data_IF_167180001940
#
_entry.id   IF_167180001940
#
_cell.length_a   1.000
_cell.length_b   1.000
_cell.length_c   1.000
_cell.angle_alpha   90.00
_cell.angle_beta   90.00
_cell.angle_gamma   90.00
#
_symmetry.space_group_name_H-M   'P 1'
#
loop_
_entity.id
_entity.type
_entity.pdbx_description
1 polymer ?
#
# COMPACT_ATOMS: atom_id res chain seq x y z
N UNK A 1 14.64 6.47 -23.46
CA UNK A 1 13.47 7.28 -22.97
C UNK A 1 13.38 7.77 -21.69
N UNK A 2 13.56 8.67 -21.94
CA UNK A 2 13.64 9.62 -20.38
C UNK A 2 12.75 9.43 -19.64
N UNK A 3 12.51 8.88 -18.69
CA UNK A 3 11.61 8.54 -17.01
C UNK A 3 10.91 9.98 -17.20
N UNK A 4 9.75 10.51 -17.26
CA UNK A 4 8.97 11.62 -16.80
C UNK A 4 8.22 11.10 -16.02
N UNK A 5 9.28 11.15 -14.51
CA UNK A 5 8.24 11.68 -12.93
C UNK A 5 7.28 12.74 -13.30
N UNK A 6 5.70 12.55 -13.35
CA UNK A 6 4.76 13.22 -13.19
C UNK A 6 4.25 13.71 -11.42
N UNK A 7 5.10 14.56 -10.87
CA UNK A 7 4.65 15.60 -10.20
C UNK A 7 3.23 15.98 -10.25
N UNK A 8 2.14 15.58 -9.62
CA UNK A 8 1.30 16.29 -9.98
C UNK A 8 0.79 17.99 -10.08
N UNK A 9 1.17 18.61 -11.54
CA UNK A 9 0.71 20.15 -11.66
C UNK A 9 0.30 19.79 -13.43
N UNK A 10 -0.31 20.40 -13.63
CA UNK A 10 -1.42 21.25 -14.74
C UNK A 10 -2.52 20.12 -14.89
N UNK A 11 -3.95 20.01 -14.24
CA UNK A 11 -5.35 20.04 -14.70
C UNK A 11 -6.24 19.27 -13.80
N UNK A 12 -5.52 18.35 -12.85
CA UNK A 12 -6.22 17.69 -11.92
C UNK A 12 -6.24 18.57 -10.73
N UNK A 13 -7.88 19.09 -10.64
CA UNK A 13 -8.06 19.39 -9.40
C UNK A 13 -7.87 18.33 -8.44
N UNK A 14 -6.72 18.80 -7.64
CA UNK A 14 -6.58 18.25 -5.51
C UNK A 14 -8.21 19.01 -5.68
N UNK A 15 -9.17 18.03 -5.78
CA UNK A 15 -10.39 18.50 -4.71
C UNK A 15 -10.14 18.39 -3.22
N UNK A 16 -10.01 19.96 -3.31
CA UNK A 16 -10.00 20.29 -1.90
C UNK A 16 -11.73 20.82 -1.79
N UNK A 17 -12.52 20.19 -1.01
CA UNK A 17 -13.61 20.60 -1.27
C UNK A 17 -14.50 21.69 -0.44
N UNK A 18 -12.74 22.33 0.37
CA UNK A 18 -13.28 23.89 0.84
C UNK A 18 -12.98 24.76 -0.12
N UNK A 19 -13.66 24.51 -1.58
CA UNK A 19 -13.38 25.63 -2.65
C UNK A 19 -14.46 27.06 -2.24
N UNK A 20 -14.22 28.06 -0.82
CA UNK A 20 -14.53 29.33 -0.89
C UNK A 20 -13.50 29.99 -0.74
N UNK A 21 -12.21 30.20 -1.51
CA UNK A 21 -10.86 30.78 -0.61
C UNK A 21 -9.60 30.29 -2.22
N UNK A 22 -10.10 31.23 -3.08
CA UNK A 22 -9.49 30.77 -4.05
C UNK A 22 -7.56 30.43 -4.10
N UNK A 23 -6.57 29.71 -4.37
CA UNK A 23 -6.00 29.69 -4.58
C UNK A 23 -4.81 28.78 -3.46
N UNK A 24 -5.05 27.42 -3.32
CA UNK A 24 -4.97 26.99 -2.16
C UNK A 24 -3.36 25.95 -2.58
N UNK A 25 -2.63 26.96 -1.49
CA UNK A 25 -1.35 25.93 -0.67
C UNK A 25 -1.71 24.70 0.71
N UNK A 26 -0.83 24.00 0.29
CA UNK A 26 -0.60 23.31 1.74
C UNK A 26 0.09 23.83 2.72
N UNK A 27 -0.59 24.03 3.62
CA UNK A 27 -0.26 24.54 4.81
C UNK A 27 -0.20 23.22 5.73
N UNK A 28 0.83 22.31 6.24
CA UNK A 28 1.28 21.18 6.55
C UNK A 28 1.13 20.84 8.34
N UNK A 29 1.34 22.55 8.62
CA UNK A 29 1.72 22.47 10.46
C UNK A 29 0.03 23.11 10.52
N UNK A 30 -0.90 23.70 10.12
CA UNK A 30 -1.87 24.46 10.25
C UNK A 30 -1.55 25.76 11.19
N UNK A 31 -0.26 26.16 11.00
CA UNK A 31 0.31 27.87 11.73
C UNK A 31 -0.08 29.24 10.74
N UNK A 32 -0.75 28.91 9.55
CA UNK A 32 -1.04 29.54 8.94
C UNK A 32 0.27 30.53 7.58
N UNK A 33 1.52 29.48 8.03
CA UNK A 33 2.75 30.28 7.50
C UNK A 33 3.09 29.62 6.29
N UNK A 34 3.79 30.47 5.54
CA UNK A 34 4.58 30.14 4.40
C UNK A 34 6.09 29.47 5.54
N UNK A 35 6.39 27.68 5.24
CA UNK A 35 7.32 27.14 5.93
C UNK A 35 8.06 26.54 5.20
N UNK A 36 9.49 26.97 4.77
CA UNK A 36 10.31 26.08 3.74
C UNK A 36 10.62 24.41 4.49
N UNK A 37 10.40 23.78 3.78
CA UNK A 37 10.29 22.36 4.02
C UNK A 37 9.38 21.34 4.66
N UNK A 38 7.90 22.19 4.34
CA UNK A 38 6.85 21.32 4.32
C UNK A 38 6.50 20.34 3.20
N UNK A 39 6.43 19.29 2.92
CA UNK A 39 6.23 18.65 1.98
C UNK A 39 5.27 17.42 2.87
N UNK A 40 4.39 16.84 1.64
CA UNK A 40 3.45 16.08 1.87
C UNK A 40 3.26 15.09 2.69
N UNK A 41 4.78 14.55 2.73
CA UNK A 41 5.31 13.58 3.29
C UNK A 41 5.15 13.39 4.92
N UNK A 42 4.83 14.77 5.56
CA UNK A 42 4.58 14.71 6.65
C UNK A 42 3.08 14.80 7.54
N UNK A 43 2.11 14.76 6.37
CA UNK A 43 0.93 14.98 6.18
C UNK A 43 -0.13 13.86 6.92
N UNK A 44 -0.69 13.98 7.78
CA UNK A 44 -2.33 12.69 7.95
C UNK A 44 -2.92 13.13 7.30
N UNK A 45 -4.17 11.93 6.81
CA UNK A 45 -5.09 12.32 5.83
C UNK A 45 -4.89 13.18 4.61
N UNK A 46 -3.99 12.88 3.24
CA UNK A 46 -3.46 12.98 2.40
C UNK A 46 -4.75 12.54 1.49
N UNK A 47 -5.55 13.26 0.59
CA UNK A 47 -6.30 12.80 -0.42
C UNK A 47 -6.45 13.30 -1.74
N UNK A 48 -5.72 12.20 -2.39
CA UNK A 48 -5.07 12.03 -3.89
C UNK A 48 -5.90 12.05 -5.08
N UNK A 49 -7.13 12.64 -5.63
CA UNK A 49 -8.03 12.17 -6.80
C UNK A 49 -7.22 12.15 -8.04
N UNK A 50 -7.28 11.21 -8.82
CA UNK A 50 -6.27 11.28 -9.83
C UNK A 50 -7.21 10.24 -10.91
N UNK A 51 -8.87 10.70 -11.11
CA UNK A 51 -10.01 9.64 -11.23
C UNK A 51 -10.02 10.70 -12.90
N UNK A 52 -9.45 12.12 -12.95
CA UNK A 52 -9.46 12.41 -13.88
C UNK A 52 -8.35 12.16 -15.52
N UNK A 53 -7.35 11.49 -15.03
CA UNK A 53 -6.06 11.40 -15.67
C UNK A 53 -6.46 9.79 -16.34
N UNK A 54 -6.47 9.77 -17.66
CA UNK A 54 -6.61 8.88 -18.42
C UNK A 54 -5.95 8.48 -19.21
N UNK A 55 -4.67 8.98 -19.64
CA UNK A 55 -3.78 8.40 -20.44
C UNK A 55 -2.50 7.34 -20.38
N UNK A 56 -2.40 7.32 -18.63
CA UNK A 56 -1.07 6.47 -18.07
C UNK A 56 -1.96 6.10 -16.82
N UNK A 57 -1.60 4.72 -16.41
CA UNK A 57 -1.65 4.44 -14.90
C UNK A 57 -0.46 5.67 -14.45
N UNK A 58 -0.43 5.39 -13.24
CA UNK A 58 -0.08 6.31 -12.19
C UNK A 58 0.82 5.35 -10.61
N UNK A 59 2.31 6.24 -10.05
CA UNK A 59 2.40 5.30 -9.20
C UNK A 59 2.06 6.54 -8.31
N UNK A 60 1.20 5.96 -6.97
CA UNK A 60 1.16 6.79 -5.48
C UNK A 60 2.16 5.98 -4.65
N UNK A 61 2.52 6.42 -3.77
CA UNK A 61 3.45 6.47 -3.07
C UNK A 61 3.27 7.54 -1.73
N UNK A 62 2.93 6.84 -0.47
CA UNK A 62 2.53 7.25 0.57
C UNK A 62 3.30 7.42 1.85
N UNK A 63 2.87 7.59 2.79
CA UNK A 63 3.70 7.24 4.14
C UNK A 63 3.45 7.04 4.91
N UNK A 64 4.06 6.38 6.63
CA UNK A 64 3.27 6.15 7.33
C UNK A 64 2.69 6.18 7.89
N UNK A 65 1.36 7.48 7.33
CA UNK A 65 0.49 8.15 7.68
C UNK A 65 -1.06 7.43 7.33
N UNK A 66 -1.90 7.21 7.71
CA UNK A 66 -3.12 7.27 6.83
C UNK A 66 -3.46 8.39 5.66
N UNK A 67 -3.47 7.92 4.54
CA UNK A 67 -3.82 8.37 3.10
C UNK A 67 -5.01 7.73 2.50
N UNK A 68 -5.65 8.73 1.50
CA UNK A 68 -6.63 8.48 0.34
C UNK A 68 -6.26 8.31 -0.75
N UNK A 69 -5.99 7.69 -1.90
CA UNK A 69 -5.81 7.85 -3.12
C UNK A 69 -7.08 7.08 -4.00
N UNK A 70 -7.08 7.78 -4.90
CA UNK A 70 -8.21 7.47 -5.94
C UNK A 70 -7.15 7.92 -7.50
N UNK A 71 -7.50 6.56 -7.88
CA UNK A 71 -6.55 5.93 -9.43
C UNK A 71 -7.36 6.48 -10.23
N UNK A 72 -6.73 6.68 -11.44
CA UNK A 72 -6.90 6.45 -13.20
C UNK A 72 -7.66 5.75 -13.99
N UNK A 73 -7.72 5.80 -14.47
CA UNK A 73 -8.91 4.87 -15.62
C UNK A 73 -8.06 3.42 -16.21
N UNK A 74 -6.62 3.66 -15.64
CA UNK A 74 -5.50 2.77 -16.39
C UNK A 74 -4.98 2.27 -15.37
N UNK A 75 -4.06 1.19 -15.15
CA UNK A 75 -3.08 0.21 -14.30
C UNK A 75 -2.63 0.97 -13.68
N UNK A 76 -2.67 1.14 -12.18
CA UNK A 76 -2.40 1.76 -11.05
C UNK A 76 -1.38 1.36 -10.36
N UNK A 77 -0.41 2.05 -9.51
CA UNK A 77 0.43 1.29 -8.33
C UNK A 77 0.22 1.94 -7.22
N UNK A 78 -0.34 1.46 -5.86
CA UNK A 78 -0.45 1.82 -4.46
C UNK A 78 0.68 1.23 -3.70
N UNK A 79 0.90 1.96 -3.00
CA UNK A 79 2.18 1.72 -2.07
C UNK A 79 1.89 3.00 -0.77
N UNK A 80 1.35 2.49 0.16
CA UNK A 80 1.02 2.91 1.24
C UNK A 80 2.30 3.41 2.48
N UNK A 81 3.55 2.76 2.35
CA UNK A 81 4.27 2.87 3.12
C UNK A 81 3.89 2.66 4.71
N UNK A 82 2.39 2.35 5.43
CA UNK A 82 1.99 1.96 6.11
C UNK A 82 0.90 2.69 6.15
N UNK A 83 0.41 2.48 8.01
CA UNK A 83 -0.80 3.66 8.37
C UNK A 83 -1.96 2.84 7.21
N UNK A 84 -3.48 3.54 7.87
CA UNK A 84 -4.51 2.61 7.97
C UNK A 84 -5.01 3.78 6.46
N UNK A 85 -4.39 3.64 5.23
CA UNK A 85 -4.73 3.90 3.83
C UNK A 85 -6.05 3.39 3.25
N UNK A 86 -6.74 4.26 2.64
CA UNK A 86 -7.95 4.10 1.69
C UNK A 86 -7.21 3.89 0.63
N UNK A 87 -7.34 2.89 -0.60
CA UNK A 87 -7.28 2.68 -2.01
C UNK A 87 -8.58 2.42 -2.97
N UNK A 88 -8.84 3.75 -3.97
CA UNK A 88 -9.74 3.05 -4.86
C UNK A 88 -9.02 3.07 -6.17
N UNK A 89 -8.79 1.78 -6.78
CA UNK A 89 -7.83 1.84 -8.14
C UNK A 89 -8.75 2.14 -9.30
N UNK A 90 -9.89 2.36 -9.28
CA UNK A 90 -11.28 2.50 -10.11
C UNK A 90 -10.98 1.12 -11.45
N UNK A 91 -10.68 1.58 -12.95
CA UNK A 91 -10.90 0.46 -13.51
C UNK A 91 -8.76 0.48 -14.32
N UNK A 92 -8.60 -0.40 -13.97
CA UNK A 92 -7.21 -0.92 -14.63
C UNK A 92 -7.15 -2.21 -14.25
N UNK A 93 -5.65 -3.21 -14.56
CA UNK A 93 -5.16 -3.80 -13.96
C UNK A 93 -3.98 -3.22 -12.77
N UNK A 94 -4.91 -3.13 -11.56
CA UNK A 94 -4.59 -2.27 -10.72
C UNK A 94 -3.40 -3.11 -9.52
N UNK A 95 -2.17 -2.60 -9.09
CA UNK A 95 -1.42 -3.07 -8.13
C UNK A 95 -1.18 -2.29 -6.51
N UNK A 96 -1.33 -3.15 -5.83
CA UNK A 96 -1.83 -2.85 -4.29
C UNK A 96 -0.71 -3.69 -3.68
N UNK A 97 0.61 -2.38 -3.46
CA UNK A 97 1.81 -2.92 -2.63
C UNK A 97 1.95 -2.60 -1.33
N UNK A 98 2.06 -4.18 -0.68
CA UNK A 98 2.60 -4.77 0.35
C UNK A 98 4.01 -4.27 0.95
N UNK A 99 5.09 -3.85 1.74
CA UNK A 99 5.85 -3.71 2.04
C UNK A 99 6.20 -3.60 3.64
N UNK A 100 7.64 -3.33 4.22
CA UNK A 100 7.77 -3.53 5.05
C UNK A 100 7.45 -1.65 5.53
N UNK A 101 7.24 -0.93 6.45
CA UNK A 101 6.59 0.16 6.71
C UNK A 101 8.33 0.77 7.12
N UNK A 102 8.07 1.95 6.05
CA UNK A 102 9.18 3.22 5.78
C UNK A 102 8.37 4.87 6.86
N UNK A 103 9.20 4.74 7.63
CA UNK A 103 9.20 6.12 8.28
C UNK A 103 10.33 7.00 7.08
N UNK A 104 9.50 7.96 6.92
CA UNK A 104 10.94 9.00 6.14
C UNK A 104 10.72 10.51 7.32
N UNK A 105 12.38 10.42 8.33
CA UNK A 105 12.44 11.19 9.21
C UNK A 105 13.81 12.06 8.27
N UNK A 106 12.85 13.51 8.09
CA UNK A 106 13.91 14.94 7.84
C UNK A 106 14.93 14.83 8.68
N UNK A 107 16.43 14.58 8.56
CA UNK A 107 17.53 14.19 9.44
C UNK A 107 18.13 16.06 8.95
N UNK A 108 17.76 16.77 9.97
CA UNK A 108 18.36 18.33 9.80
C UNK A 108 19.91 18.47 10.38
N UNK A 109 20.17 16.54 10.55
CA UNK A 109 21.50 16.83 11.53
C UNK A 109 22.58 17.14 10.93
N UNK A 110 22.53 17.58 9.73
CA UNK A 110 23.59 17.25 8.62
C UNK A 110 24.17 19.05 8.59
N UNK A 111 25.58 19.27 9.67
CA UNK A 111 26.21 20.52 9.77
C UNK A 111 26.27 21.46 8.46
N UNK A 112 25.95 21.40 7.08
CA UNK A 112 26.35 21.54 5.54
C UNK A 112 25.18 22.39 5.13
N UNK A 113 23.79 21.94 5.58
CA UNK A 113 22.15 22.60 4.61
C UNK A 113 21.85 20.97 3.59
N UNK A 114 22.85 20.02 3.94
CA UNK A 114 22.12 19.08 3.19
C UNK A 114 20.72 18.39 3.83
N UNK A 115 19.96 18.78 3.14
CA UNK A 115 18.65 17.91 4.12
C UNK A 115 19.12 16.49 3.67
N UNK A 116 19.26 15.45 4.33
CA UNK A 116 19.42 14.35 4.90
C UNK A 116 17.74 13.15 5.30
N UNK A 117 17.47 12.31 4.10
CA UNK A 117 16.62 11.71 4.85
C UNK A 117 17.01 10.36 5.21
N UNK A 118 16.15 9.94 6.59
CA UNK A 118 16.72 8.64 6.94
C UNK A 118 15.58 8.20 7.04
N UNK A 119 15.74 6.36 6.69
CA UNK A 119 14.54 5.72 6.77
C UNK A 119 14.57 5.00 7.96
N UNK A 120 12.71 4.85 8.89
CA UNK A 120 12.80 3.98 9.82
C UNK A 120 12.05 3.29 8.99
N UNK A 121 12.95 1.52 9.14
CA UNK A 121 11.86 0.39 8.88
C UNK A 121 11.28 -0.08 9.88
N UNK A 122 10.09 -0.16 9.76
CA UNK A 122 9.11 -0.71 11.15
C UNK A 122 8.20 -2.15 10.85
N UNK A 123 7.92 -3.08 11.80
CA UNK A 123 7.25 -4.07 11.11
C UNK A 123 6.04 -3.60 10.92
N UNK A 124 4.86 -4.63 9.83
CA UNK A 124 3.83 -4.05 9.65
C UNK A 124 2.90 -4.63 10.97
N UNK A 125 1.73 -4.16 11.39
CA UNK A 125 0.97 -4.43 12.34
C UNK A 125 0.08 -4.06 11.84
N UNK A 126 -1.32 -4.92 12.26
CA UNK A 126 -2.34 -5.01 12.28
C UNK A 126 -3.33 -3.37 12.26
N UNK A 127 -2.60 -2.36 12.78
CA UNK A 127 -2.67 -0.98 12.54
C UNK A 127 -2.48 -0.35 11.60
N UNK A 128 -1.66 -0.76 10.45
CA UNK A 128 -0.83 -0.48 9.53
C UNK A 128 -2.23 -1.15 8.19
N UNK A 129 -3.42 -1.84 8.60
CA UNK A 129 -4.18 -2.61 7.53
C UNK A 129 -4.75 -1.53 6.81
N UNK A 130 -4.87 -1.79 5.45
CA UNK A 130 -5.24 -0.46 4.21
C UNK A 130 -6.72 -1.07 3.78
N UNK A 131 -7.09 -0.09 3.48
CA UNK A 131 -8.88 -0.86 2.97
C UNK A 131 -8.80 -0.32 1.32
N UNK A 132 -9.04 -1.37 0.74
CA UNK A 132 -9.24 -1.37 -0.98
C UNK A 132 -10.78 -1.26 -1.42
N UNK A 133 -11.19 -0.93 -1.65
CA UNK A 133 -12.64 0.08 -1.84
C UNK A 133 -13.33 -0.85 -3.32
N UNK A 134 -12.51 -1.50 -4.27
CA UNK A 134 -12.64 -1.83 -5.88
C UNK A 134 -12.56 -2.90 -6.22
N UNK A 135 -11.49 -3.38 -5.39
CA UNK A 135 -10.24 -4.57 -5.84
C UNK A 135 -11.56 -5.75 -6.99
N UNK A 136 -10.59 -6.18 -8.03
CA UNK A 136 -11.25 -7.03 -9.23
C UNK A 136 -10.45 -8.10 -9.16
N UNK A 137 -10.89 -9.29 -8.41
CA UNK A 137 -9.99 -10.12 -9.05
C UNK A 137 -10.28 -11.12 -10.22
N UNK A 138 -8.82 -11.56 -10.56
CA UNK A 138 -8.36 -12.02 -11.79
C UNK A 138 -7.86 -10.86 -12.32
N UNK A 139 -8.07 -9.56 -12.13
CA UNK A 139 -7.44 -8.33 -12.62
C UNK A 139 -6.07 -7.73 -11.93
N UNK A 140 -7.09 -7.57 -10.64
CA UNK A 140 -5.93 -6.33 -9.85
C UNK A 140 -5.03 -7.33 -9.08
N UNK A 141 -4.11 -6.88 -8.64
CA UNK A 141 -2.89 -8.03 -7.77
C UNK A 141 -2.60 -7.20 -6.54
N UNK A 142 -2.77 -7.95 -5.68
CA UNK A 142 -1.80 -7.76 -4.22
C UNK A 142 -0.53 -8.20 -4.14
N UNK A 143 0.11 -7.39 -4.52
CA UNK A 143 2.03 -7.21 -4.30
C UNK A 143 2.52 -7.30 -3.10
N UNK A 144 3.34 -8.45 -2.91
CA UNK A 144 4.18 -8.96 -1.29
C UNK A 144 5.59 -8.38 -1.71
N UNK A 145 6.46 -7.25 -1.60
CA UNK A 145 7.37 -5.84 -2.12
C UNK A 145 8.05 -7.22 -0.81
N UNK A 146 9.50 -7.08 -1.29
CA UNK A 146 10.43 -7.32 -0.64
C UNK A 146 11.81 -6.94 -1.48
N UNK A 147 12.34 -6.24 -0.19
CA UNK A 147 14.19 -5.26 -0.69
C UNK A 147 15.30 -6.27 -0.47
N UNK A 148 15.60 -7.37 -1.56
CA UNK A 148 16.80 -7.95 -1.53
C UNK A 148 17.99 -7.22 -0.90
N UNK A 149 18.35 -6.02 -0.44
CA UNK A 149 19.22 -5.33 -0.44
C UNK A 149 19.65 -4.89 1.00
N UNK A 150 18.64 -5.37 1.32
CA UNK A 150 18.01 -4.66 2.96
C UNK A 150 18.54 -6.05 4.28
N UNK A 151 19.81 -5.46 5.09
CA UNK A 151 19.96 -6.10 6.30
C UNK A 151 19.09 -6.78 7.52
N UNK A 152 17.90 -5.75 7.42
CA UNK A 152 16.77 -5.60 8.50
C UNK A 152 15.96 -7.04 7.91
N UNK A 153 15.30 -7.60 9.08
CA UNK A 153 14.35 -8.53 8.64
C UNK A 153 13.13 -7.95 8.27
N UNK A 154 13.00 -8.41 6.47
CA UNK A 154 12.02 -7.79 6.06
C UNK A 154 10.61 -8.22 6.06
N UNK A 155 10.40 -7.54 6.29
CA UNK A 155 8.50 -8.14 6.82
C UNK A 155 8.16 -9.51 5.82
N UNK A 156 8.53 -9.24 4.51
CA UNK A 156 7.96 -10.62 3.45
C UNK A 156 9.15 -11.20 3.51
N UNK A 157 9.82 -11.54 4.07
CA UNK A 157 11.54 -12.49 3.94
C UNK A 157 11.03 -13.71 3.81
N UNK A 158 10.06 -14.33 4.34
CA UNK A 158 9.72 -15.74 4.12
C UNK A 158 9.24 -15.88 2.77
N UNK A 159 8.50 -14.81 2.06
CA UNK A 159 8.16 -14.98 0.64
C UNK A 159 9.36 -14.88 -0.21
N UNK A 160 10.18 -14.70 -0.03
CA UNK A 160 11.67 -14.27 -1.19
C UNK A 160 11.77 -15.57 -2.05
N UNK A 161 11.53 -16.81 -1.97
CA UNK A 161 11.68 -17.99 -2.58
C UNK A 161 10.81 -17.85 -3.81
N UNK A 162 9.48 -17.21 -3.82
CA UNK A 162 8.63 -17.24 -4.73
C UNK A 162 8.60 -16.10 -5.32
N UNK A 163 9.49 -15.19 -5.73
CA UNK A 163 9.93 -14.08 -6.68
C UNK A 163 9.28 -14.55 -7.85
N UNK A 164 8.79 -13.12 -8.51
CA UNK A 164 8.47 -13.49 -9.69
C UNK A 164 7.54 -14.30 -10.40
N UNK A 165 6.56 -14.32 -9.46
CA UNK A 165 5.33 -15.70 -9.58
C UNK A 165 4.49 -15.15 -8.71
N UNK A 166 3.11 -15.42 -9.35
CA UNK A 166 1.54 -15.25 -9.13
C UNK A 166 1.93 -16.45 -7.90
N UNK A 167 1.12 -16.13 -7.02
CA UNK A 167 1.22 -17.30 -5.57
C UNK A 167 0.15 -18.82 -6.38
N UNK A 168 0.11 -19.14 -5.37
CA UNK A 168 -0.95 -20.71 -5.83
C UNK A 168 -1.44 -21.32 -4.66
N UNK A 169 -2.35 -22.06 -4.43
CA UNK A 169 -3.39 -22.85 -3.45
C UNK A 169 -2.37 -23.28 -2.50
N UNK A 170 -1.16 -23.99 -2.38
CA UNK A 170 0.15 -24.24 -1.75
C UNK A 170 0.77 -22.76 -0.74
N UNK A 171 0.32 -21.79 -1.27
CA UNK A 171 0.83 -20.25 -0.56
C UNK A 171 -0.16 -19.37 -0.05
N UNK A 172 -1.20 -19.27 -0.58
CA UNK A 172 -2.88 -18.78 -0.43
C UNK A 172 -3.63 -19.76 0.33
N UNK A 173 -4.29 -19.34 1.64
CA UNK A 173 -5.37 -19.94 1.65
C UNK A 173 -6.08 -18.79 2.01
N UNK A 174 -6.88 -19.61 1.00
CA UNK A 174 -8.81 -19.03 1.10
C UNK A 174 -9.90 -19.66 1.98
N UNK A 175 -10.49 -19.32 2.65
CA UNK A 175 -11.79 -19.76 2.92
C UNK A 175 -12.62 -19.05 4.20
N UNK A 176 -13.47 -19.61 4.58
CA UNK A 176 -13.89 -19.10 5.88
C UNK A 176 -13.29 -19.29 7.07
N UNK A 177 -12.43 -17.92 7.55
CA UNK A 177 -11.35 -18.35 8.76
C UNK A 177 -12.12 -17.18 9.70
N UNK A 178 -12.30 -17.83 10.97
CA UNK A 178 -13.19 -17.00 11.87
C UNK A 178 -11.72 -15.75 12.52
N UNK A 179 -12.79 -14.82 12.62
CA UNK A 179 -11.59 -13.37 12.87
C UNK A 179 -10.66 -14.41 14.25
N UNK A 180 -9.60 -14.21 14.15
CA UNK A 180 -8.64 -14.22 14.96
C UNK A 180 -8.13 -16.13 15.49
N UNK A 181 -9.19 -16.65 14.90
CA UNK A 181 -8.97 -17.93 14.82
C UNK A 181 -7.01 -18.29 14.51
N UNK A 182 -6.27 -18.45 15.43
CA UNK A 182 -4.88 -19.38 15.31
C UNK A 182 -5.50 -20.50 14.16
N UNK A 183 -5.63 -20.20 12.27
CA UNK A 183 -6.01 -21.49 11.84
C UNK A 183 -4.73 -22.43 11.58
N UNK A 184 -5.03 -23.59 12.31
CA UNK A 184 -4.33 -24.48 12.09
C UNK A 184 -4.67 -25.49 10.74
N UNK A 185 -5.68 -25.11 10.05
CA UNK A 185 -6.39 -25.28 9.19
C UNK A 185 -5.61 -24.79 7.79
N UNK A 186 -4.57 -24.17 8.24
CA UNK A 186 -3.70 -23.90 6.44
C UNK A 186 -2.79 -25.40 6.69
N UNK A 187 -2.59 -25.41 5.76
CA UNK A 187 -1.28 -26.20 5.08
C UNK A 187 0.24 -25.52 5.68
N UNK A 188 1.45 -26.37 5.90
CA UNK A 188 1.91 -25.42 6.71
C UNK A 188 3.00 -24.79 6.39
N UNK A 189 2.65 -24.04 4.74
CA UNK A 189 3.04 -23.36 4.27
C UNK A 189 2.27 -21.98 3.28
N UNK A 190 1.20 -21.78 4.10
CA UNK A 190 0.09 -20.71 3.66
C UNK A 190 0.72 -19.59 4.18
N UNK A 191 1.36 -18.81 3.48
CA UNK A 191 1.62 -17.23 4.28
C UNK A 191 1.06 -16.27 4.09
N UNK A 192 -0.44 -16.30 3.17
CA UNK A 192 -1.48 -15.33 2.97
C UNK A 192 -2.57 -15.93 3.26
N UNK A 193 -3.61 -15.35 3.92
CA UNK A 193 -4.76 -15.87 4.43
C UNK A 193 -5.79 -15.02 4.09
N UNK A 194 -6.63 -15.70 3.11
CA UNK A 194 -7.99 -14.80 2.90
C UNK A 194 -9.28 -15.35 3.59
N UNK A 195 -9.74 -14.10 4.22
CA UNK A 195 -11.16 -14.66 5.01
C UNK A 195 -11.91 -14.49 4.09
N UNK A 196 -13.11 -14.98 3.76
CA UNK A 196 -14.32 -14.56 2.90
C UNK A 196 -15.36 -14.29 3.58
N UNK A 197 -15.27 -14.93 5.21
CA UNK A 197 -16.48 -14.20 6.17
C UNK A 197 -17.16 -13.06 6.39
N UNK A 198 -18.24 -12.62 6.07
CA UNK A 198 -19.00 -11.63 6.34
C UNK A 198 -18.98 -10.90 5.18
N UNK A 199 -19.12 -9.42 5.23
CA UNK A 199 -19.44 -8.56 3.69
C UNK A 199 -17.87 -8.35 2.91
N UNK A 200 -17.05 -8.16 3.82
CA UNK A 200 -15.77 -8.10 3.16
C UNK A 200 -14.67 -9.03 3.55
N UNK A 201 -13.90 -9.13 2.15
CA UNK A 201 -12.50 -9.99 2.62
C UNK A 201 -11.49 -9.14 3.22
N UNK A 202 -11.04 -10.04 4.12
CA UNK A 202 -9.41 -10.00 5.06
C UNK A 202 -8.58 -10.91 4.74
N UNK A 203 -7.16 -9.62 4.31
CA UNK A 203 -5.93 -10.84 3.61
C UNK A 203 -5.20 -10.47 4.79
N UNK A 204 -4.85 -11.53 5.19
CA UNK A 204 -3.76 -11.40 6.85
C UNK A 204 -2.71 -12.01 6.25
N UNK A 205 -1.15 -11.78 6.67
CA UNK A 205 0.21 -12.53 6.50
C UNK A 205 0.54 -13.28 8.00
N UNK A 206 0.90 -14.33 7.37
CA UNK A 206 1.35 -15.51 8.38
C UNK A 206 2.80 -15.48 7.95
N UNK A 207 3.98 -15.12 8.85
CA UNK A 207 5.11 -14.91 8.80
C UNK A 207 5.78 -16.39 8.94
N UNK A 208 5.21 -17.26 9.40
CA UNK A 208 5.67 -18.45 9.27
C UNK A 208 5.48 -19.52 8.85
N UNK A 209 4.41 -19.27 8.27
CA UNK A 209 3.22 -19.95 6.87
C UNK A 209 3.01 -21.53 7.62
N UNK A 210 2.92 -21.42 8.81
CA UNK A 210 2.65 -23.00 9.77
C UNK A 210 1.30 -22.36 10.54
N UNK A 211 0.58 -21.38 10.74
CA UNK A 211 -0.68 -21.03 11.12
C UNK A 211 -0.39 -21.59 12.88
N UNK A 212 0.82 -21.47 13.41
CA UNK A 212 1.04 -21.88 14.70
C UNK A 212 1.10 -20.32 14.91
N UNK A 213 1.82 -19.04 14.97
CA UNK A 213 1.12 -17.95 15.49
C UNK A 213 0.31 -17.27 14.58
N UNK A 214 0.02 -15.85 15.30
CA UNK A 214 -1.09 -15.13 14.49
C UNK A 214 -0.59 -14.28 13.20
N UNK A 215 -1.45 -14.40 12.91
CA UNK A 215 -1.31 -13.46 11.25
C UNK A 215 -1.52 -12.25 11.49
N UNK A 216 -0.79 -11.04 10.99
CA UNK A 216 -1.26 -9.84 10.70
C UNK A 216 -2.30 -9.30 9.51
N UNK A 217 -3.27 -8.34 10.66
CA UNK A 217 -4.52 -8.24 9.15
C UNK A 217 -3.33 -6.87 8.27
N UNK A 218 -3.34 -7.22 7.21
CA UNK A 218 -3.02 -6.36 5.63
C UNK A 218 -3.31 -5.94 4.95
N UNK A 219 -4.68 -6.27 5.13
CA UNK A 219 -5.83 -5.33 4.40
C UNK A 219 -6.92 -5.70 4.08
N UNK A 220 -8.22 -5.06 4.01
CA UNK A 220 -9.53 -5.23 3.86
C UNK A 220 -10.15 -5.04 2.28
N UNK A 221 -10.56 -5.29 1.62
CA UNK A 221 -11.56 -5.48 0.36
C UNK A 221 -12.99 -5.67 0.48
N UNK A 222 -13.50 -4.06 0.78
CA UNK A 222 -14.47 -4.02 0.08
C UNK A 222 -15.12 -4.53 -0.94
N UNK A 223 -16.93 -4.71 -0.71
CA UNK A 223 -17.75 -5.27 -2.14
C UNK A 223 -16.76 -6.09 -2.92
N UNK A 224 -16.12 -7.17 -2.21
CA UNK A 224 -15.23 -7.87 -2.95
C UNK A 224 -16.04 -9.50 -2.54
N UNK A 225 -16.46 -10.25 -3.37
CA UNK A 225 -16.96 -11.79 -3.04
C UNK A 225 -16.02 -12.79 -3.10
N UNK A 226 -14.99 -12.25 -3.68
CA UNK A 226 -14.19 -13.64 -3.69
C UNK A 226 -12.44 -13.08 -4.32
N UNK A 227 -11.86 -14.24 -3.71
CA UNK A 227 -10.15 -13.62 -4.91
C UNK A 227 -10.03 -15.42 -4.91
N UNK A 228 -8.43 -15.18 -5.80
CA UNK A 228 -7.96 -16.59 -6.04
C UNK A 228 -6.34 -16.21 -6.01
N UNK A 229 -5.87 -17.52 -5.88
CA UNK A 229 -4.24 -17.20 -5.47
C UNK A 229 -3.57 -16.59 -6.60
N UNK A 230 -4.03 -16.51 -7.67
CA UNK A 230 -3.22 -15.60 -8.44
C UNK A 230 -3.61 -14.09 -8.29
N UNK A 231 -4.31 -13.53 -7.38
CA UNK A 231 -4.67 -12.39 -7.24
C UNK A 231 -3.60 -12.08 -6.30
N UNK A 232 -2.41 -13.07 -5.99
CA UNK A 232 -1.35 -12.25 -4.98
C UNK A 232 -0.09 -12.94 -5.67
N UNK A 233 1.24 -11.73 -5.70
CA UNK A 233 2.53 -12.14 -6.27
C UNK A 233 3.37 -11.38 -5.43
N UNK A 234 4.57 -11.96 -5.10
CA UNK A 234 6.04 -11.73 -4.72
C UNK A 234 6.60 -10.96 -6.03
N UNK A 235 6.91 -9.45 -5.86
CA UNK A 235 8.19 -8.95 -6.59
C UNK A 235 8.80 -8.07 -6.08
N UNK A 236 10.24 -8.21 -6.46
CA UNK A 236 11.25 -7.02 -6.23
C UNK A 236 10.95 -5.61 -6.82
N UNK A 237 9.99 -6.01 -8.46
CA UNK A 237 10.51 -4.70 -9.35
C UNK A 237 9.31 -4.74 -10.00
N UNK A 238 8.73 -3.67 -9.83
CA UNK A 238 7.55 -3.50 -10.38
C UNK A 238 7.35 -3.06 -11.82
N UNK A 239 7.07 -3.75 -12.41
CA UNK A 239 7.50 -3.47 -13.89
C UNK A 239 6.51 -3.14 -15.15
N UNK A 240 6.41 -1.52 -15.45
CA UNK A 240 5.74 -0.52 -15.75
C UNK A 240 5.04 -0.85 -17.09
#
# INVERSE_FOLDING_TARGET
MADEHWYLNKSATVADTTAALGGKYIDANSNGGFDAGETLNSLNFVVVDASGVTKKGLTFEGNANKQTFLGTSMADIFIGNGGQDLFTGNAGADQFVFQTVRTYARDDSTANGVIGYTYADTALTSNDADTITDFVSGTDKLIFRFEALKTLEDTFSALFALKGSALSDTNVYIADIAAGAINTSGTATSYIKADTTGDNIKVYYDSDGSGANLSVLIATLTNVSSVVPTDFKVDSVFNF
#
